data_IF_870267161681
#
_entry.id   IF_870267161681
#
_cell.length_a   1.000
_cell.length_b   1.000
_cell.length_c   1.000
_cell.angle_alpha   90.00
_cell.angle_beta   90.00
_cell.angle_gamma   90.00
#
_symmetry.space_group_name_H-M   'P 1'
#
loop_
_entity.id
_entity.type
_entity.pdbx_description
1 polymer ?
#
# COMPACT_ATOMS: atom_id res chain seq x y z
N UNK A 1 14.86 8.18 51.22
CA UNK A 1 15.63 7.54 49.87
C UNK A 1 14.77 6.28 50.01
N UNK A 2 13.81 5.94 50.31
CA UNK A 2 13.25 4.27 49.79
C UNK A 2 12.02 4.66 48.67
N UNK A 3 11.49 5.94 48.95
CA UNK A 3 10.59 5.88 47.75
C UNK A 3 10.63 6.46 46.16
N UNK A 4 12.36 7.33 45.97
CA UNK A 4 12.50 7.68 45.07
C UNK A 4 13.19 6.14 44.42
N UNK A 5 13.49 5.37 45.02
CA UNK A 5 14.09 4.16 44.44
C UNK A 5 12.79 3.04 43.56
N UNK A 6 11.84 2.96 44.60
CA UNK A 6 10.57 2.30 44.23
C UNK A 6 9.91 2.98 42.93
N UNK A 7 9.90 4.30 42.47
CA UNK A 7 9.42 5.52 41.54
C UNK A 7 10.45 4.66 40.45
N UNK A 8 11.48 4.49 40.68
CA UNK A 8 12.07 4.57 39.45
C UNK A 8 11.92 3.12 38.84
N UNK A 9 11.91 1.97 39.73
CA UNK A 9 11.82 0.59 39.37
C UNK A 9 10.13 0.40 39.12
N UNK A 10 8.86 1.38 39.05
CA UNK A 10 7.71 1.28 38.98
C UNK A 10 7.96 1.59 37.32
N UNK A 11 9.10 2.72 36.95
CA UNK A 11 8.84 3.72 35.44
C UNK A 11 9.93 2.57 34.75
N UNK A 12 11.08 1.41 35.22
CA UNK A 12 11.46 0.33 34.16
C UNK A 12 10.70 -0.59 34.30
N UNK A 13 9.81 -1.32 34.67
CA UNK A 13 8.64 -1.93 34.59
C UNK A 13 7.77 -1.38 33.32
N UNK A 14 7.19 -0.21 33.63
CA UNK A 14 6.12 0.24 32.47
C UNK A 14 7.27 0.20 31.42
N UNK A 15 8.44 0.50 30.61
CA UNK A 15 9.31 0.46 30.00
C UNK A 15 9.19 -0.80 29.15
N UNK A 16 9.36 -1.87 30.04
CA UNK A 16 9.75 -3.14 29.44
C UNK A 16 8.43 -3.39 29.10
N UNK A 17 7.04 -3.55 29.61
CA UNK A 17 5.84 -3.89 28.84
C UNK A 17 5.25 -3.44 27.36
N UNK A 18 6.04 -2.17 26.58
CA UNK A 18 5.87 -1.50 25.61
C UNK A 18 6.38 -2.28 24.62
N UNK A 19 7.27 -2.74 25.03
CA UNK A 19 8.38 -3.86 23.92
C UNK A 19 7.69 -4.55 22.92
N UNK A 20 6.35 -5.28 23.74
CA UNK A 20 6.15 -6.85 23.45
C UNK A 20 4.93 -6.54 22.43
N UNK A 21 4.38 -4.97 22.04
CA UNK A 21 3.78 -4.71 21.04
C UNK A 21 3.47 -5.24 19.82
N UNK A 22 4.81 -4.75 19.03
CA UNK A 22 5.54 -5.03 17.90
C UNK A 22 5.74 -6.54 17.80
N UNK A 23 6.32 -6.93 18.82
CA UNK A 23 6.83 -8.65 18.67
C UNK A 23 6.00 -9.56 18.36
N UNK A 24 4.84 -9.13 18.69
CA UNK A 24 3.45 -10.14 18.00
C UNK A 24 3.18 -10.27 16.79
N UNK A 25 2.88 -8.73 16.33
CA UNK A 25 2.02 -8.77 15.00
C UNK A 25 3.41 -9.21 13.82
N UNK A 26 4.59 -9.60 13.99
CA UNK A 26 5.19 -10.46 13.03
C UNK A 26 5.24 -11.64 13.13
N UNK A 27 5.26 -12.28 14.48
CA UNK A 27 5.24 -13.64 14.93
C UNK A 27 3.76 -13.97 14.24
N UNK A 28 2.86 -13.23 14.04
CA UNK A 28 1.32 -13.59 13.78
C UNK A 28 0.96 -14.13 12.45
N UNK A 29 1.64 -12.65 11.85
CA UNK A 29 1.77 -12.44 10.49
C UNK A 29 2.34 -13.88 9.64
N UNK A 30 3.51 -14.61 10.50
CA UNK A 30 4.26 -15.76 9.82
C UNK A 30 3.28 -16.77 9.92
N UNK A 31 2.58 -17.07 11.06
CA UNK A 31 1.78 -17.72 11.58
C UNK A 31 0.45 -17.73 10.49
N UNK A 32 -0.03 -16.54 10.36
CA UNK A 32 -0.78 -16.17 9.10
C UNK A 32 -0.02 -16.63 7.74
N UNK A 33 0.98 -16.55 7.31
CA UNK A 33 1.58 -17.07 5.79
C UNK A 33 1.15 -18.27 6.16
N UNK A 34 1.54 -19.15 6.85
CA UNK A 34 1.68 -20.33 6.71
C UNK A 34 0.25 -21.15 6.92
N UNK A 35 -0.91 -20.47 7.30
CA UNK A 35 -2.33 -21.16 6.99
C UNK A 35 -2.71 -20.33 5.63
N UNK A 36 -2.29 -19.08 4.82
CA UNK A 36 -2.52 -18.62 3.77
C UNK A 36 -1.99 -19.70 2.67
N UNK A 37 -1.11 -20.39 3.04
CA UNK A 37 -0.30 -20.92 2.29
C UNK A 37 -1.29 -22.40 1.51
N UNK A 38 -2.04 -22.95 2.87
CA UNK A 38 -3.10 -23.92 2.41
C UNK A 38 -4.58 -23.30 1.62
N UNK A 39 -4.16 -21.87 1.72
CA UNK A 39 -5.83 -21.19 0.69
C UNK A 39 -5.13 -21.32 -0.76
N UNK A 40 -3.90 -20.95 -0.92
CA UNK A 40 -3.01 -20.76 -1.86
C UNK A 40 -3.14 -21.69 -2.66
N UNK A 41 -2.43 -23.27 -2.26
CA UNK A 41 -2.67 -24.37 -2.72
C UNK A 41 -4.18 -24.55 -3.29
N UNK A 42 -5.36 -24.84 -2.41
CA UNK A 42 -6.71 -25.07 -3.10
C UNK A 42 -6.80 -23.68 -3.88
N UNK A 43 -6.22 -23.16 -4.25
CA UNK A 43 -6.73 -21.72 -5.89
C UNK A 43 -5.59 -22.28 -6.54
N UNK A 44 -5.10 -23.20 -6.87
CA UNK A 44 -4.33 -23.72 -7.58
C UNK A 44 -2.65 -23.22 -7.81
N UNK A 45 -2.65 -22.57 -6.94
CA UNK A 45 -1.24 -21.85 -7.02
C UNK A 45 -0.24 -22.51 -6.47
N UNK A 46 0.83 -23.42 -7.49
CA UNK A 46 2.23 -24.35 -6.88
C UNK A 46 2.69 -23.80 -5.86
N UNK A 47 3.09 -24.79 -4.97
CA UNK A 47 3.73 -24.64 -3.54
C UNK A 47 5.34 -24.30 -4.09
N UNK A 48 5.82 -24.43 -5.18
CA UNK A 48 7.28 -23.72 -5.61
C UNK A 48 6.83 -22.39 -5.81
N UNK A 49 5.65 -21.57 -6.42
CA UNK A 49 5.69 -20.34 -6.52
C UNK A 49 5.26 -19.48 -5.13
N UNK A 50 4.71 -20.32 -4.24
CA UNK A 50 4.26 -19.62 -3.35
C UNK A 50 5.78 -19.31 -2.26
N UNK A 51 6.32 -20.66 -2.08
CA UNK A 51 7.46 -20.34 -1.52
C UNK A 51 8.46 -19.57 -2.10
N UNK A 52 8.74 -19.29 -3.64
CA UNK A 52 9.48 -18.56 -3.74
C UNK A 52 9.24 -17.36 -3.94
N UNK A 53 7.76 -16.71 -3.96
CA UNK A 53 7.28 -15.24 -3.79
C UNK A 53 7.03 -14.72 -2.52
N UNK A 54 6.37 -15.62 -1.31
CA UNK A 54 5.62 -15.32 -0.25
C UNK A 54 7.49 -15.22 1.09
N UNK A 55 8.28 -16.27 0.69
CA UNK A 55 9.36 -16.18 1.88
C UNK A 55 9.70 -14.99 2.14
N UNK A 56 10.15 -14.33 1.25
CA UNK A 56 10.72 -12.79 1.29
C UNK A 56 9.46 -11.50 2.29
N UNK A 57 8.36 -12.15 2.00
CA UNK A 57 7.09 -11.21 2.22
C UNK A 57 7.12 -10.66 3.26
N UNK A 58 6.86 -9.59 3.95
CA UNK A 58 7.01 -8.86 5.42
C UNK A 58 5.69 -8.06 6.14
N UNK A 59 5.46 -8.12 7.24
CA UNK A 59 4.47 -7.30 7.29
C UNK A 59 4.78 -5.64 7.17
N UNK A 60 4.20 -5.05 6.97
CA UNK A 60 4.20 -3.56 6.59
C UNK A 60 3.26 -2.54 7.27
N UNK A 61 3.57 -2.14 8.84
CA UNK A 61 2.61 -1.29 9.42
C UNK A 61 2.71 -0.09 9.23
N UNK A 62 3.14 0.27 8.30
CA UNK A 62 2.70 1.41 7.36
C UNK A 62 1.59 1.09 6.29
N UNK A 63 1.60 -0.17 5.66
CA UNK A 63 0.49 -0.02 4.79
C UNK A 63 -1.01 0.21 5.55
N UNK A 64 -1.13 -0.75 6.63
CA UNK A 64 -2.24 -0.50 7.52
C UNK A 64 -2.40 0.97 7.59
N UNK A 65 -1.69 1.50 8.16
CA UNK A 65 -1.98 3.07 8.45
C UNK A 65 -2.36 4.12 7.00
N UNK A 66 -1.46 3.76 5.82
CA UNK A 66 -2.41 4.30 4.97
C UNK A 66 -3.23 3.99 4.30
N UNK A 67 -3.61 2.40 4.59
CA UNK A 67 -5.03 2.32 4.18
C UNK A 67 -6.42 2.47 5.14
N UNK A 68 -5.80 3.13 6.40
CA UNK A 68 -7.24 3.72 6.99
C UNK A 68 -6.89 5.27 7.54
N UNK A 69 -5.66 5.99 6.32
CA UNK A 69 -5.46 7.38 6.37
C UNK A 69 -5.65 7.58 5.09
N UNK A 70 -7.00 8.14 4.63
CA UNK A 70 -7.61 8.71 3.24
C UNK A 70 -8.02 10.01 3.21
N UNK A 71 -6.87 10.49 2.64
CA UNK A 71 -6.97 12.15 2.87
C UNK A 71 -8.26 12.74 2.17
N UNK A 72 -9.00 12.26 1.92
CA UNK A 72 -10.35 13.21 0.89
C UNK A 72 -11.52 13.08 2.56
N UNK A 73 -11.30 12.11 3.12
CA UNK A 73 -12.27 12.00 4.65
C UNK A 73 -11.65 12.97 5.51
N UNK A 74 -10.43 13.69 5.82
CA UNK A 74 -10.05 14.50 6.62
C UNK A 74 -9.79 15.96 6.02
N UNK A 75 -9.62 15.82 4.62
CA UNK A 75 -9.48 17.31 4.24
C UNK A 75 -10.47 18.02 3.86
N UNK A 76 -10.63 19.42 3.98
CA UNK A 76 -12.02 19.73 3.38
C UNK A 76 -11.53 20.19 1.68
N UNK A 77 -12.74 20.21 0.68
CA UNK A 77 -12.53 20.18 -0.43
C UNK A 77 -11.87 21.27 -1.12
N UNK A 78 -11.75 22.23 -0.90
CA UNK A 78 -10.56 23.57 -1.53
C UNK A 78 -9.41 22.89 -1.28
N UNK A 79 -9.12 22.67 -0.33
CA UNK A 79 -7.78 21.92 0.39
C UNK A 79 -7.36 21.16 -0.24
N UNK A 80 -8.09 20.26 -0.59
CA UNK A 80 -7.63 18.42 -1.50
C UNK A 80 -7.44 18.81 -2.99
N UNK A 81 -8.47 19.60 -3.66
CA UNK A 81 -8.40 19.90 -5.09
C UNK A 81 -6.83 20.48 -5.19
N UNK A 82 -6.73 21.80 -4.31
CA UNK A 82 -5.29 23.01 -4.63
C UNK A 82 -4.31 22.27 -4.74
N UNK A 83 -4.19 20.93 -3.25
CA UNK A 83 -2.97 20.10 -3.44
C UNK A 83 -2.98 19.98 -4.74
N UNK A 84 -4.10 18.99 -5.00
CA UNK A 84 -3.72 17.89 -6.26
C UNK A 84 -3.54 18.72 -7.71
N UNK A 85 -4.56 19.79 -7.98
CA UNK A 85 -4.43 20.23 -9.32
C UNK A 85 -3.49 21.72 -9.51
N UNK A 86 -2.23 22.00 -8.72
CA UNK A 86 -1.50 22.82 -8.70
C UNK A 86 -1.00 23.46 -10.25
N UNK A 87 -0.29 24.78 -10.42
CA UNK A 87 -0.04 25.19 -11.40
C UNK A 87 1.06 24.36 -11.77
N UNK A 88 1.90 23.89 -10.89
CA UNK A 88 3.26 23.38 -11.31
C UNK A 88 2.93 21.81 -11.97
N UNK A 89 1.97 21.11 -10.91
CA UNK A 89 1.11 19.70 -11.80
C UNK A 89 0.82 19.84 -12.93
N UNK A 90 -0.13 21.32 -13.58
CA UNK A 90 -0.74 21.36 -14.65
C UNK A 90 0.41 22.15 -15.96
N UNK A 91 1.12 22.46 -15.45
CA UNK A 91 2.58 22.69 -16.44
C UNK A 91 3.32 21.17 -16.85
N UNK A 92 3.62 20.96 -15.49
CA UNK A 92 3.69 19.64 -16.23
C UNK A 92 2.89 18.37 -16.90
N UNK A 93 1.64 18.09 -16.58
CA UNK A 93 0.85 17.58 -17.81
C UNK A 93 0.80 18.28 -19.34
N UNK A 94 0.74 19.49 -19.22
CA UNK A 94 0.64 20.15 -20.85
C UNK A 94 2.42 19.77 -21.35
N UNK A 95 3.14 19.58 -20.71
CA UNK A 95 4.96 19.37 -20.92
C UNK A 95 4.58 17.91 -20.95
N UNK A 96 4.13 16.90 -20.71
CA UNK A 96 3.95 15.11 -21.03
C UNK A 96 3.09 15.76 -22.03
N UNK A 97 1.67 16.05 -22.06
CA UNK A 97 1.36 15.90 -23.12
C UNK A 97 1.69 16.68 -24.74
N UNK A 98 2.64 17.59 -24.77
CA UNK A 98 3.55 17.72 -25.76
C UNK A 98 4.37 17.01 -26.31
N UNK A 99 5.34 16.29 -25.54
CA UNK A 99 6.31 15.18 -25.46
C UNK A 99 5.75 13.90 -25.80
N UNK A 100 4.38 13.52 -25.86
CA UNK A 100 3.61 12.35 -26.04
C UNK A 100 2.53 12.63 -27.29
N UNK A 101 2.06 13.50 -27.77
CA UNK A 101 1.42 13.84 -28.49
C UNK A 101 0.82 12.88 -29.15
N UNK A 102 1.41 12.23 -29.61
CA UNK A 102 0.74 11.54 -31.21
C UNK A 102 0.79 9.75 -30.27
N UNK A 103 1.39 9.82 -29.65
CA UNK A 103 0.82 8.27 -28.48
C UNK A 103 -0.62 8.91 -27.91
N UNK A 104 -0.63 10.18 -27.48
CA UNK A 104 -2.36 10.56 -26.50
C UNK A 104 -3.22 10.61 -27.51
N UNK A 105 -3.17 11.40 -28.47
CA UNK A 105 -4.05 10.94 -29.83
C UNK A 105 -4.29 9.89 -30.28
N UNK A 106 -3.18 8.88 -30.28
CA UNK A 106 -4.07 7.60 -30.54
C UNK A 106 -4.93 6.78 -29.56
N UNK A 107 -4.23 6.81 -28.82
CA UNK A 107 -5.04 6.40 -27.08
C UNK A 107 -6.31 7.25 -27.40
N UNK A 108 -6.82 8.72 -27.23
CA UNK A 108 -8.30 9.14 -27.24
C UNK A 108 -8.77 8.70 -28.45
N UNK A 109 -8.34 8.41 -29.87
CA UNK A 109 -9.00 8.04 -30.96
C UNK A 109 -9.62 6.53 -30.74
N UNK A 110 -8.63 5.62 -30.21
CA UNK A 110 -8.77 4.48 -30.51
C UNK A 110 -9.85 3.70 -29.29
N UNK A 111 -9.78 4.34 -27.35
CA UNK A 111 -10.43 4.10 -26.60
C UNK A 111 -11.98 5.29 -26.60
N UNK A 112 -11.43 6.16 -27.36
CA UNK A 112 -13.01 7.40 -27.18
C UNK A 112 -12.82 7.58 -25.62
N UNK A 113 -11.21 7.98 -25.05
CA UNK A 113 -11.20 8.41 -24.19
C UNK A 113 -10.81 9.78 -23.93
N UNK A 114 -11.19 11.24 -23.37
CA UNK A 114 -10.97 12.38 -23.70
C UNK A 114 -9.16 12.53 -23.36
N UNK A 115 -8.38 13.14 -23.77
CA UNK A 115 -6.95 13.23 -23.89
C UNK A 115 -7.09 13.62 -22.03
N UNK A 116 -7.88 14.77 -22.26
CA UNK A 116 -7.49 15.76 -20.63
C UNK A 116 -7.80 14.70 -18.63
N UNK A 117 -8.91 14.10 -19.34
CA UNK A 117 -9.69 12.76 -18.65
C UNK A 117 -8.18 11.97 -18.17
N UNK A 118 -7.63 11.50 -19.24
CA UNK A 118 -6.83 10.17 -19.15
C UNK A 118 -5.22 10.94 -18.69
N UNK A 119 -4.76 12.42 -19.03
CA UNK A 119 -3.55 13.15 -18.03
C UNK A 119 -3.61 14.06 -17.04
N UNK A 120 -5.10 14.09 -16.50
CA UNK A 120 -5.87 14.25 -15.51
C UNK A 120 -5.26 12.91 -14.20
N UNK A 121 -5.81 11.84 -14.81
CA UNK A 121 -5.70 10.53 -13.82
C UNK A 121 -4.38 10.38 -13.75
N UNK A 122 -3.34 10.38 -15.18
CA UNK A 122 -1.63 10.29 -15.02
C UNK A 122 -1.10 11.05 -13.93
N UNK A 123 -1.86 12.49 -13.80
CA UNK A 123 -1.03 13.29 -13.08
C UNK A 123 -1.28 13.10 -12.09
N UNK A 124 -2.77 12.84 -11.13
CA UNK A 124 -3.04 12.01 -10.04
C UNK A 124 -2.34 11.18 -9.27
N UNK A 125 -2.29 9.93 -9.92
CA UNK A 125 -1.92 8.82 -9.81
C UNK A 125 -0.64 9.12 -9.31
N UNK A 126 0.24 9.03 -10.59
CA UNK A 126 1.66 8.97 -10.57
C UNK A 126 2.53 9.90 -10.97
N UNK A 127 1.94 11.50 -10.77
CA UNK A 127 2.33 12.45 -11.32
C UNK A 127 3.26 12.17 -12.36
N UNK A 128 2.41 12.33 -13.55
CA UNK A 128 3.28 11.59 -15.28
C UNK A 128 4.31 10.45 -15.02
N UNK A 129 4.09 9.74 -14.57
CA UNK A 129 5.09 8.55 -14.70
C UNK A 129 6.10 9.05 -13.26
N UNK A 130 6.23 9.85 -12.73
CA UNK A 130 7.67 9.88 -12.15
C UNK A 130 7.51 9.85 -10.60
N UNK A 131 6.56 9.35 -9.98
CA UNK A 131 6.11 8.72 -9.01
C UNK A 131 5.67 7.53 -8.85
N UNK A 132 6.58 6.29 -8.61
CA UNK A 132 6.13 4.99 -8.50
C UNK A 132 5.91 4.79 -6.70
N UNK A 133 5.59 3.84 -6.59
CA UNK A 133 5.24 3.51 -5.28
C UNK A 133 6.44 2.76 -4.72
N UNK A 134 6.63 3.04 -3.46
CA UNK A 134 8.04 2.83 -3.09
C UNK A 134 8.14 1.06 -2.15
N UNK A 135 7.03 0.68 -1.88
CA UNK A 135 6.56 0.00 -1.27
C UNK A 135 6.50 -1.41 -1.88
N UNK A 136 6.77 -2.55 -1.07
CA UNK A 136 7.00 -3.98 -1.79
C UNK A 136 5.81 -4.36 -2.01
N UNK A 137 5.21 -4.89 -3.03
CA UNK A 137 3.46 -4.74 -3.85
C UNK A 137 2.89 -6.23 -2.91
N UNK A 138 3.88 -7.34 -2.96
CA UNK A 138 3.44 -8.50 -2.64
C UNK A 138 3.32 -8.22 -0.75
N UNK A 139 4.19 -7.43 -0.39
CA UNK A 139 4.15 -7.70 1.08
C UNK A 139 3.00 -6.51 1.69
N UNK A 140 2.97 -5.71 0.68
CA UNK A 140 1.44 -4.71 1.21
C UNK A 140 0.11 -5.18 0.98
N UNK A 141 -0.32 -6.36 0.28
CA UNK A 141 -1.04 -7.31 -0.19
C UNK A 141 -1.24 -8.30 0.75
N UNK A 142 0.09 -8.96 1.22
CA UNK A 142 0.26 -10.13 2.05
C UNK A 142 -0.73 -9.21 3.45
N UNK A 143 0.00 -8.00 3.75
CA UNK A 143 -0.43 -7.54 5.09
C UNK A 143 -1.56 -6.77 5.35
N UNK A 144 -2.05 -6.40 4.33
CA UNK A 144 -3.32 -6.40 4.22
C UNK A 144 -4.65 -7.45 4.23
N UNK A 145 -4.18 -8.41 3.53
CA UNK A 145 -4.59 -10.30 3.51
C UNK A 145 -4.74 -10.53 4.91
N UNK A 146 -4.15 -9.81 5.33
CA UNK A 146 -3.94 -10.13 7.18
C UNK A 146 -5.11 -9.15 8.04
N UNK A 147 -4.54 -7.85 7.46
CA UNK A 147 -5.47 -7.02 8.37
C UNK A 147 -6.91 -7.25 8.19
N UNK A 148 -7.62 -7.45 9.40
CA UNK A 148 -9.07 -7.85 9.61
C UNK A 148 -9.58 -6.79 8.55
N UNK A 149 -9.70 -5.87 8.51
CA UNK A 149 -10.07 -4.67 7.45
C UNK A 149 -10.22 -5.35 5.69
N UNK A 150 -11.00 -5.44 5.55
CA UNK A 150 -11.13 -5.92 3.75
C UNK A 150 -10.52 -7.12 3.54
N UNK A 151 -10.27 -7.68 4.72
CA UNK A 151 -8.62 -9.23 4.29
C UNK A 151 -9.29 -9.96 3.07
N UNK A 152 -10.78 -9.82 2.77
CA UNK A 152 -11.13 -11.00 1.87
C UNK A 152 -11.09 -10.19 0.51
N UNK A 153 -10.93 -9.57 0.37
CA UNK A 153 -10.69 -8.23 -1.02
C UNK A 153 -9.44 -8.37 -1.05
N UNK A 154 -8.54 -8.29 -0.52
CA UNK A 154 -6.87 -8.45 -0.53
C UNK A 154 -6.23 -9.52 -0.78
N UNK A 155 -7.28 -10.77 0.10
CA UNK A 155 -6.64 -12.22 -0.26
C UNK A 155 -6.98 -12.00 -1.27
N UNK A 156 -8.34 -11.56 -1.92
CA UNK A 156 -8.64 -12.17 -3.72
C UNK A 156 -7.03 -11.71 -4.77
N UNK A 157 -7.03 -10.30 -4.26
CA UNK A 157 -6.49 -9.39 -5.20
C UNK A 157 -4.46 -10.35 -5.09
N UNK A 158 -4.47 -10.63 -3.79
CA UNK A 158 -3.15 -11.62 -3.69
C UNK A 158 -3.08 -12.89 -4.16
N UNK A 159 -4.44 -13.64 -4.52
CA UNK A 159 -4.50 -14.99 -5.05
C UNK A 159 -4.07 -14.64 -6.53
N UNK A 160 -4.64 -13.72 -7.16
CA UNK A 160 -4.62 -13.06 -8.22
C UNK A 160 -3.07 -12.80 -9.00
N UNK A 161 -1.96 -11.69 -8.24
CA UNK A 161 -1.34 -11.61 -8.27
C UNK A 161 -0.23 -12.78 -8.41
N UNK A 162 -0.31 -13.64 -7.32
CA UNK A 162 0.04 -15.32 -7.49
C UNK A 162 -0.11 -16.45 -8.67
N UNK A 163 -1.15 -15.74 -8.97
CA UNK A 163 -1.30 -16.66 -10.04
C UNK A 163 -0.24 -15.89 -11.83
N UNK A 164 -0.29 -15.03 -11.53
CA UNK A 164 0.33 -14.25 -12.53
C UNK A 164 1.93 -14.32 -12.97
N UNK A 165 2.13 -15.07 -12.18
CA UNK A 165 3.30 -15.50 -11.60
C UNK A 165 3.93 -16.72 -11.61
#
# INVERSE_FOLDING_TARGET
MTYMKKIKIFFLILFFLNSNLFANDNTDFEKWKKDFKQRALANNISEKTFDLVMTDTRFLANVIKYDRYQPEFYEDTKTYISKRSSTKKLNKGIDFYLNNKDLINIVENKFKIEKELLLSLMGIETNYGTYVGKMDILSSLATLSYDKRRSEFFTKELLILLKLI
#
